data_IF_956662906275
#
_entry.id   IF_956662906275
#
_cell.length_a   1.000
_cell.length_b   1.000
_cell.length_c   1.000
_cell.angle_alpha   90.00
_cell.angle_beta   90.00
_cell.angle_gamma   90.00
#
_symmetry.space_group_name_H-M   'P 1'
#
loop_
_entity.id
_entity.type
_entity.pdbx_description
1 polymer ?
#
# COMPACT_ATOMS: atom_id res chain seq x y z
N UNK A 1 15.85 2.81 -16.28
CA UNK A 1 15.10 1.14 -15.72
C UNK A 1 15.89 0.59 -14.41
N UNK A 2 15.02 0.53 -13.64
CA UNK A 2 15.79 0.18 -12.09
C UNK A 2 14.41 -1.34 -11.93
N UNK A 3 14.98 -2.69 -11.59
CA UNK A 3 13.93 -4.12 -11.84
C UNK A 3 14.82 -4.68 -10.67
N UNK A 4 14.03 -4.55 -9.25
CA UNK A 4 14.72 -5.09 -8.10
C UNK A 4 13.47 -6.41 -7.71
N UNK A 5 14.18 -7.26 -7.53
CA UNK A 5 13.57 -8.81 -7.10
C UNK A 5 14.02 -8.98 -5.88
N UNK A 6 13.37 -9.37 -4.78
CA UNK A 6 13.88 -9.71 -3.52
C UNK A 6 12.56 -10.68 -2.91
N UNK A 7 13.65 -12.02 -2.24
CA UNK A 7 13.12 -12.98 -2.00
C UNK A 7 13.34 -13.20 -0.58
N UNK A 8 12.70 -12.68 0.42
CA UNK A 8 12.76 -13.37 2.27
C UNK A 8 12.23 -14.69 2.48
N UNK A 9 12.94 -15.46 3.24
CA UNK A 9 12.54 -16.34 4.04
C UNK A 9 12.04 -15.49 5.24
N UNK A 10 10.48 -15.85 5.96
CA UNK A 10 9.78 -15.34 7.20
C UNK A 10 9.92 -16.10 8.04
N UNK A 11 10.75 -16.32 8.90
CA UNK A 11 10.71 -16.96 10.29
C UNK A 11 9.86 -16.46 11.29
N UNK A 12 8.68 -16.83 11.98
CA UNK A 12 8.29 -16.14 12.76
C UNK A 12 7.93 -17.15 14.43
N UNK A 13 8.23 -16.31 15.68
CA UNK A 13 8.09 -17.02 16.86
C UNK A 13 7.03 -18.23 16.95
N UNK A 14 7.32 -19.49 16.89
CA UNK A 14 7.08 -20.44 17.27
C UNK A 14 6.24 -20.90 15.14
N UNK A 15 6.82 -21.81 15.01
CA UNK A 15 6.65 -23.36 14.17
C UNK A 15 5.85 -22.06 12.72
N UNK A 16 6.00 -20.97 12.33
CA UNK A 16 5.49 -20.11 11.13
C UNK A 16 6.46 -19.71 10.37
N UNK A 17 6.40 -20.56 9.33
CA UNK A 17 7.57 -20.42 8.28
C UNK A 17 6.65 -19.57 7.23
N UNK A 18 7.68 -19.07 6.25
CA UNK A 18 6.84 -18.55 5.14
C UNK A 18 7.51 -17.79 4.10
N UNK A 19 7.05 -17.14 3.07
CA UNK A 19 8.27 -16.80 1.81
C UNK A 19 7.48 -15.25 1.49
N UNK A 20 8.17 -14.12 1.00
CA UNK A 20 7.87 -12.91 0.58
C UNK A 20 8.78 -12.66 -0.65
N UNK A 21 8.11 -12.46 -1.67
CA UNK A 21 8.77 -12.28 -2.72
C UNK A 21 7.86 -10.92 -3.57
N UNK A 22 9.00 -9.68 -3.64
CA UNK A 22 9.10 -8.73 -3.56
C UNK A 22 9.49 -8.03 -5.22
N UNK A 23 8.73 -7.38 -6.17
CA UNK A 23 9.21 -6.58 -7.24
C UNK A 23 8.81 -5.54 -7.41
N UNK A 24 9.72 -4.44 -7.61
CA UNK A 24 9.84 -3.13 -7.38
C UNK A 24 10.43 -3.25 -8.81
N UNK A 25 9.46 -2.02 -9.59
CA UNK A 25 10.11 -1.65 -10.50
C UNK A 25 9.57 0.12 -10.79
N UNK A 26 10.55 0.77 -11.38
CA UNK A 26 10.82 1.91 -11.85
C UNK A 26 11.37 2.40 -12.96
N UNK A 27 10.84 3.84 -13.65
CA UNK A 27 10.59 4.64 -14.62
C UNK A 27 10.64 5.67 -14.37
N UNK A 28 11.67 6.68 -15.63
CA UNK A 28 11.81 8.05 -15.12
C UNK A 28 11.68 8.33 -15.99
N UNK A 29 10.84 9.62 -16.98
CA UNK A 29 10.38 9.29 -18.12
C UNK A 29 10.28 11.39 -18.04
N UNK A 30 10.54 12.04 -19.34
CA UNK A 30 10.13 13.51 -19.31
C UNK A 30 8.42 12.87 -19.44
N UNK A 31 7.69 14.14 -19.29
CA UNK A 31 5.90 13.48 -19.65
C UNK A 31 5.78 15.25 -19.36
N UNK A 32 4.92 15.79 -20.78
CA UNK A 32 5.03 17.69 -21.09
C UNK A 32 6.29 18.21 -20.51
N UNK A 33 7.51 17.89 -20.91
CA UNK A 33 8.58 18.15 -20.67
C UNK A 33 9.34 18.43 -19.05
N UNK A 34 8.26 17.72 -18.06
CA UNK A 34 9.18 17.81 -16.79
C UNK A 34 9.55 16.33 -16.95
N UNK A 35 10.95 16.27 -15.69
CA UNK A 35 10.94 15.23 -14.93
C UNK A 35 9.67 13.96 -14.42
N UNK A 36 8.89 12.79 -14.60
CA UNK A 36 8.33 12.52 -13.79
C UNK A 36 8.79 11.18 -13.74
N UNK A 37 8.39 10.86 -12.63
CA UNK A 37 9.06 9.32 -11.68
C UNK A 37 7.65 8.20 -11.84
N UNK A 38 7.91 7.31 -12.18
CA UNK A 38 6.62 6.12 -12.42
C UNK A 38 7.49 5.23 -11.21
N UNK A 39 6.51 4.62 -10.37
CA UNK A 39 7.51 3.63 -9.60
C UNK A 39 5.93 2.55 -9.33
N UNK A 40 6.03 1.03 -9.49
CA UNK A 40 5.49 0.36 -9.14
C UNK A 40 5.54 -1.10 -7.77
N UNK A 41 5.62 -1.58 -7.28
CA UNK A 41 5.65 -2.71 -6.15
C UNK A 41 4.57 -3.64 -6.58
N UNK A 42 5.37 -4.88 -6.88
CA UNK A 42 4.30 -5.55 -6.27
C UNK A 42 4.88 -6.64 -5.12
N UNK A 43 3.91 -7.18 -4.42
CA UNK A 43 4.44 -8.15 -2.86
C UNK A 43 3.43 -9.52 -3.01
N UNK A 44 4.27 -10.26 -3.09
CA UNK A 44 3.32 -12.00 -2.24
C UNK A 44 3.91 -12.45 -1.49
N UNK A 45 3.00 -12.29 -0.52
CA UNK A 45 3.56 -13.11 0.67
C UNK A 45 2.99 -14.14 1.17
N UNK A 46 3.67 -15.35 1.38
CA UNK A 46 2.68 -16.63 1.63
C UNK A 46 3.15 -17.06 3.26
N UNK A 47 2.73 -16.74 4.09
CA UNK A 47 2.66 -17.22 5.61
C UNK A 47 2.24 -18.68 5.57
N UNK A 48 2.98 -19.94 6.35
CA UNK A 48 2.20 -21.08 6.87
C UNK A 48 2.81 -21.07 8.33
N UNK A 49 1.55 -21.39 8.98
CA UNK A 49 1.02 -21.60 10.60
C UNK A 49 0.32 -22.38 11.08
N UNK A 50 0.70 -22.68 12.02
CA UNK A 50 -0.56 -23.39 13.04
C UNK A 50 -1.50 -22.97 12.91
N UNK A 51 -2.04 -21.85 12.97
CA UNK A 51 -3.44 -21.11 12.92
C UNK A 51 -3.70 -20.23 12.24
N UNK A 52 -2.57 -19.15 11.85
CA UNK A 52 -2.81 -18.26 10.41
C UNK A 52 -1.98 -18.46 9.06
N UNK A 53 -2.69 -19.74 8.58
CA UNK A 53 -2.16 -19.55 7.02
C UNK A 53 -3.04 -18.02 6.69
N UNK A 54 -2.14 -17.43 5.85
CA UNK A 54 -2.21 -15.57 5.59
C UNK A 54 -1.94 -15.94 4.58
N UNK A 55 -2.18 -15.50 2.83
CA UNK A 55 -1.93 -15.07 1.75
C UNK A 55 -1.65 -13.37 1.88
N UNK A 56 -1.02 -12.99 1.22
CA UNK A 56 -1.24 -11.17 0.86
C UNK A 56 -0.71 -10.77 -0.16
N UNK A 57 -0.87 -10.20 -1.16
CA UNK A 57 -1.05 -9.73 -2.21
C UNK A 57 -1.29 -7.64 -2.23
N UNK A 58 -0.06 -7.45 -2.42
CA UNK A 58 -0.11 -5.91 -2.59
C UNK A 58 0.45 -5.30 -3.90
N UNK A 59 -0.17 -4.66 -4.40
CA UNK A 59 0.66 -3.37 -5.63
C UNK A 59 0.58 -2.00 -4.75
N UNK A 60 1.50 -1.67 -5.42
CA UNK A 60 1.81 0.23 -5.35
C UNK A 60 2.31 0.59 -6.31
N UNK A 61 1.42 2.17 -7.21
CA UNK A 61 1.72 2.51 -8.32
C UNK A 61 2.25 3.93 -8.04
N UNK A 62 3.10 4.58 -7.78
CA UNK A 62 3.18 5.95 -7.41
C UNK A 62 3.69 6.78 -8.90
N UNK A 63 3.17 8.20 -8.83
CA UNK A 63 3.59 8.92 -9.96
C UNK A 63 3.89 10.16 -9.47
N UNK A 64 4.77 10.77 -9.40
CA UNK A 64 5.46 11.90 -9.18
C UNK A 64 5.89 12.91 -10.12
N UNK A 65 4.94 13.88 -10.31
CA UNK A 65 5.18 15.23 -11.02
C UNK A 65 5.65 16.23 -10.91
N UNK A 66 6.45 16.90 -11.13
CA UNK A 66 7.19 18.04 -10.54
C UNK A 66 6.40 19.55 -11.44
N UNK A 67 5.33 20.37 -10.93
CA UNK A 67 5.16 21.57 -11.45
C UNK A 67 5.43 22.72 -10.71
N UNK A 68 6.87 23.40 -11.26
CA UNK A 68 7.53 24.20 -10.42
C UNK A 68 6.46 25.39 -10.54
N UNK A 69 6.20 26.14 -9.51
CA UNK A 69 7.33 25.35 -7.86
C UNK A 69 6.77 24.26 -7.47
N UNK A 70 6.02 24.20 -7.59
CA UNK A 70 4.92 22.76 -6.35
C UNK A 70 5.38 21.47 -6.84
N UNK A 71 5.19 20.13 -6.84
CA UNK A 71 5.25 19.02 -7.18
C UNK A 71 4.02 18.04 -6.44
N UNK A 72 3.54 17.44 -8.10
CA UNK A 72 2.06 16.77 -7.61
C UNK A 72 2.48 15.26 -7.24
N UNK A 73 1.97 14.44 -6.40
CA UNK A 73 2.34 12.83 -6.08
C UNK A 73 1.19 12.47 -5.96
N UNK A 74 1.02 11.48 -6.76
CA UNK A 74 -0.29 10.21 -6.95
C UNK A 74 0.15 8.63 -6.80
N UNK A 75 -0.68 8.18 -5.45
CA UNK A 75 -0.29 6.87 -4.95
C UNK A 75 -1.57 6.14 -5.28
N UNK A 76 -1.84 4.85 -5.66
CA UNK A 76 -2.60 4.19 -5.32
C UNK A 76 -2.05 2.76 -4.59
N UNK A 77 -2.31 2.43 -3.42
CA UNK A 77 -1.87 1.17 -2.81
C UNK A 77 -3.10 0.10 -3.01
N UNK A 78 -2.96 -1.12 -3.43
CA UNK A 78 -3.65 -2.25 -3.47
C UNK A 78 -3.40 -3.03 -2.31
N UNK A 79 -3.90 -3.69 -1.18
CA UNK A 79 -3.61 -4.94 -0.60
C UNK A 79 -5.14 -5.86 -0.72
N UNK A 80 -4.42 -7.30 -0.57
CA UNK A 80 -5.85 -8.15 -0.04
C UNK A 80 -4.77 -9.57 0.50
N UNK A 81 -5.30 -9.35 1.40
CA UNK A 81 -4.96 -10.81 2.45
C UNK A 81 -6.29 -11.66 2.50
N UNK A 82 -5.98 -13.10 2.86
CA UNK A 82 -6.81 -14.06 2.63
C UNK A 82 -6.11 -14.86 3.67
N UNK A 83 -6.70 -15.64 4.55
CA UNK A 83 -6.63 -16.32 5.40
C UNK A 83 -6.98 -17.59 4.71
N UNK A 84 -5.89 -18.71 5.09
CA UNK A 84 -6.47 -20.19 4.53
C UNK A 84 -6.86 -21.06 5.25
N UNK A 85 -7.11 -20.77 6.70
CA UNK A 85 -7.97 -21.16 7.65
C UNK A 85 -9.40 -20.56 8.09
N UNK A 86 -10.27 -21.79 8.06
CA UNK A 86 -11.41 -20.76 8.43
C UNK A 86 -11.47 -20.61 9.81
N UNK A 87 -11.82 -19.43 10.61
CA UNK A 87 -11.70 -19.15 11.62
C UNK A 87 -13.23 -19.26 12.46
N UNK A 88 -13.76 -20.35 13.37
CA UNK A 88 -14.91 -20.85 13.86
C UNK A 88 -15.63 -19.84 14.36
N UNK A 89 -14.47 -18.85 15.27
CA UNK A 89 -15.58 -17.86 15.81
C UNK A 89 -15.39 -16.25 14.75
N UNK A 90 -15.42 -16.50 13.57
CA UNK A 90 -16.06 -15.05 13.03
C UNK A 90 -17.67 -14.50 12.12
N UNK A 91 -18.38 -14.02 12.81
CA UNK A 91 -19.35 -13.93 12.00
C UNK A 91 -19.57 -13.60 10.71
N UNK A 92 -19.77 -14.29 9.57
CA UNK A 92 -19.61 -14.45 8.33
C UNK A 92 -21.08 -14.03 7.67
N UNK A 93 -21.15 -13.09 7.09
CA UNK A 93 -22.20 -12.44 6.09
C UNK A 93 -23.12 -13.65 5.35
N UNK A 94 -22.49 -14.61 4.81
CA UNK A 94 -22.38 -15.99 4.23
C UNK A 94 -22.06 -17.14 4.42
N UNK A 95 -22.45 -18.09 5.22
CA UNK A 95 -21.79 -19.17 5.77
C UNK A 95 -20.91 -19.42 6.03
N UNK A 96 -20.15 -19.53 7.33
CA UNK A 96 -19.16 -19.77 7.86
C UNK A 96 -18.28 -20.64 7.86
N UNK A 97 -17.90 -21.09 6.87
CA UNK A 97 -17.15 -22.05 6.07
C UNK A 97 -15.94 -21.34 5.35
N UNK A 98 -16.35 -20.41 5.29
CA UNK A 98 -15.50 -19.08 4.30
C UNK A 98 -14.08 -18.69 5.09
N UNK A 99 -12.97 -18.72 3.85
CA UNK A 99 -11.65 -17.62 4.47
C UNK A 99 -11.96 -16.44 4.58
N UNK A 100 -11.58 -15.83 5.43
CA UNK A 100 -11.68 -14.33 5.55
C UNK A 100 -10.53 -13.84 4.64
N UNK A 101 -11.52 -13.05 4.19
CA UNK A 101 -10.62 -12.22 2.83
C UNK A 101 -11.21 -10.38 2.86
N UNK A 102 -10.32 -10.16 2.87
CA UNK A 102 -9.79 -8.19 3.59
C UNK A 102 -8.98 -7.68 1.90
N UNK A 103 -9.69 -6.99 1.80
CA UNK A 103 -8.80 -6.08 0.27
C UNK A 103 -9.10 -4.29 0.88
N UNK A 104 -8.02 -3.97 0.95
CA UNK A 104 -7.95 -2.56 0.82
C UNK A 104 -7.06 -2.03 -0.17
N UNK A 105 -8.07 -0.30 -0.27
CA UNK A 105 -7.13 0.04 -1.70
C UNK A 105 -7.09 1.95 -1.13
N UNK A 106 -5.78 2.15 -1.20
CA UNK A 106 -5.64 3.58 -0.79
C UNK A 106 -5.18 4.33 -2.01
N UNK A 107 -5.96 5.41 -1.85
CA UNK A 107 -5.48 6.78 -3.08
C UNK A 107 -5.54 7.66 -2.28
N UNK A 108 -3.86 8.34 -2.69
CA UNK A 108 -3.20 9.28 -1.99
C UNK A 108 -3.26 10.78 -3.22
N UNK A 109 -3.27 11.07 -3.17
CA UNK A 109 -2.55 12.74 -3.71
C UNK A 109 -2.27 13.44 -2.27
N UNK A 110 -0.97 13.79 -3.38
CA UNK A 110 -0.23 14.83 -2.38
C UNK A 110 0.48 16.34 -3.21
N UNK A 111 0.44 17.08 -2.40
CA UNK A 111 1.04 18.49 -3.00
C UNK A 111 1.92 18.89 -2.19
N UNK A 112 3.19 19.40 -2.99
CA UNK A 112 4.33 20.24 -1.73
C UNK A 112 4.67 21.63 -2.44
N UNK A 113 4.79 22.60 -1.64
CA UNK A 113 4.77 23.96 -2.38
C UNK A 113 6.35 24.60 -1.07
N UNK A 114 7.73 24.38 -2.51
CA UNK A 114 8.79 25.35 -1.38
C UNK A 114 8.24 26.61 -1.29
N UNK A 115 8.21 27.10 -0.56
CA UNK A 115 7.82 28.39 -0.03
C UNK A 115 9.10 28.82 0.29
N UNK A 116 10.42 28.49 0.67
CA UNK A 116 11.65 29.17 0.98
C UNK A 116 12.38 27.67 0.49
N UNK A 117 13.64 28.29 0.63
CA UNK A 117 14.80 27.08 0.85
C UNK A 117 14.54 26.14 2.10
N UNK A 118 14.18 26.83 3.13
CA UNK A 118 13.97 26.22 4.98
C UNK A 118 12.81 25.40 4.80
N UNK A 119 11.75 26.07 3.83
CA UNK A 119 10.29 25.57 4.61
C UNK A 119 9.43 25.27 3.34
N UNK A 120 9.19 24.32 3.14
CA UNK A 120 8.09 23.06 2.32
C UNK A 120 6.82 23.10 3.24
N UNK A 121 5.42 23.65 2.28
CA UNK A 121 4.90 23.17 2.71
C UNK A 121 4.01 21.94 1.94
N UNK A 122 3.06 20.86 2.63
CA UNK A 122 3.20 19.89 2.34
C UNK A 122 1.05 19.75 2.66
N UNK A 123 0.23 19.35 1.10
CA UNK A 123 -0.78 18.67 1.41
C UNK A 123 -0.95 17.25 0.65
N UNK A 124 -1.74 16.56 2.17
CA UNK A 124 -1.53 15.38 1.76
C UNK A 124 -3.59 14.49 1.87
N UNK A 125 -4.12 14.55 0.41
CA UNK A 125 -5.38 13.91 0.78
C UNK A 125 -5.62 12.24 0.66
N UNK A 126 -5.94 11.60 1.70
CA UNK A 126 -5.90 10.04 1.69
C UNK A 126 -7.46 9.52 1.59
N UNK A 127 -7.60 8.65 0.80
CA UNK A 127 -8.91 7.78 0.38
C UNK A 127 -8.63 6.90 0.66
N UNK A 128 -9.22 5.92 1.88
CA UNK A 128 -9.21 4.46 1.96
C UNK A 128 -10.66 4.15 1.71
N UNK A 129 -10.19 2.60 1.41
CA UNK A 129 -11.72 1.92 1.51
C UNK A 129 -11.20 0.56 1.57
N UNK A 130 -11.80 0.04 3.15
CA UNK A 130 -11.79 -1.75 3.22
C UNK A 130 -13.08 -2.15 2.78
N UNK A 131 -12.92 -3.28 2.47
CA UNK A 131 -13.56 -4.37 1.95
C UNK A 131 -13.54 -5.55 2.53
N UNK A 132 -14.36 -6.17 3.19
CA UNK A 132 -14.05 -7.96 3.40
C UNK A 132 -15.48 -8.94 3.75
N UNK A 133 -15.09 -10.20 3.79
CA UNK A 133 -16.19 -10.82 3.76
C UNK A 133 -16.57 -10.88 5.53
N UNK A 134 -15.92 -10.53 6.44
CA UNK A 134 -16.89 -10.44 7.68
C UNK A 134 -17.31 -9.05 7.85
N UNK A 135 -18.53 -9.05 8.52
CA UNK A 135 -19.71 -8.19 8.85
C UNK A 135 -18.69 -7.12 9.81
N UNK A 136 -19.09 -5.80 9.48
CA UNK A 136 -18.96 -5.13 10.83
C UNK A 136 -16.74 -4.51 10.11
N UNK A 137 -16.47 -4.90 9.36
CA UNK A 137 -14.74 -4.79 8.48
C UNK A 137 -15.11 -3.99 7.62
N UNK A 138 -16.42 -3.98 6.93
CA UNK A 138 -16.09 -2.92 6.00
C UNK A 138 -16.32 -1.26 6.40
N UNK A 139 -15.18 -0.09 5.90
CA UNK A 139 -15.14 1.34 6.30
C UNK A 139 -14.88 1.78 5.11
N UNK A 140 -14.83 3.05 5.22
CA UNK A 140 -14.09 4.36 4.13
C UNK A 140 -13.64 5.51 5.14
N UNK A 141 -12.45 5.81 4.81
CA UNK A 141 -11.95 7.17 5.41
C UNK A 141 -11.38 7.83 4.91
N UNK A 142 -11.95 9.42 4.98
CA UNK A 142 -11.67 10.30 4.11
C UNK A 142 -10.40 10.95 5.13
N UNK A 143 -9.15 11.64 4.71
CA UNK A 143 -8.42 12.30 5.36
C UNK A 143 -7.38 13.12 4.95
N UNK A 144 -7.00 14.38 5.60
CA UNK A 144 -6.48 15.41 5.05
C UNK A 144 -5.35 15.98 6.12
N UNK A 145 -3.95 15.68 5.59
CA UNK A 145 -3.02 15.99 6.19
C UNK A 145 -2.55 17.56 5.86
N UNK A 146 -1.94 18.28 6.51
CA UNK A 146 -1.34 19.30 6.62
C UNK A 146 -0.13 19.13 6.92
N UNK A 147 1.28 19.67 6.04
CA UNK A 147 2.35 19.17 6.66
C UNK A 147 3.12 20.80 6.82
N UNK A 148 4.03 20.94 7.40
CA UNK A 148 5.29 22.05 7.51
C UNK A 148 6.45 21.45 7.72
N UNK A 149 7.51 21.51 6.78
CA UNK A 149 8.55 20.73 6.91
C UNK A 149 9.73 22.10 7.09
N UNK A 150 10.48 22.10 7.98
CA UNK A 150 11.52 22.51 8.08
C UNK A 150 13.26 22.15 7.76
N UNK A 151 14.14 22.62 7.09
CA UNK A 151 15.01 22.22 6.36
C UNK A 151 16.39 23.32 7.21
N UNK A 152 16.78 23.05 8.27
CA UNK A 152 17.98 23.57 8.57
C UNK A 152 19.74 23.31 8.21
#
# INVERSE_FOLDING_TARGET
WQIDRKKKSVEGSHDDSGSSTTLTAGYVTPLFGLKTTLGGTLEDTNLNGTYKDTEAKKAKLKVDYPIPPVSLGVQYDFSETENKVADPDVTCVTTCNKKTKNRNQVYTLSLNYPAAAWCIFGLTQKHERQSSNIIGKNYKVNSTQLQVILIY
#
